data_IF_220365485280
#
_entry.id   IF_220365485280
#
_cell.length_a   1.000
_cell.length_b   1.000
_cell.length_c   1.000
_cell.angle_alpha   90.00
_cell.angle_beta   90.00
_cell.angle_gamma   90.00
#
_symmetry.space_group_name_H-M   'P 1'
#
loop_
_entity.id
_entity.type
_entity.pdbx_description
1 polymer ?
#
# COMPACT_ATOMS: atom_id res chain seq x y z
N UNK A 1 24.03 4.63 -8.69
CA UNK A 1 25.24 3.81 -9.33
C UNK A 1 24.88 2.19 -7.97
N UNK A 2 24.80 1.52 -8.34
CA UNK A 2 24.64 0.18 -7.92
C UNK A 2 25.61 -0.74 -7.12
N UNK A 3 25.30 -1.53 -6.15
CA UNK A 3 26.16 -1.91 -5.07
C UNK A 3 25.91 -3.51 -5.43
N UNK A 4 26.64 -3.84 -6.29
CA UNK A 4 26.53 -5.54 -6.92
C UNK A 4 27.97 -6.04 -6.30
N UNK A 5 28.93 -5.38 -6.76
CA UNK A 5 30.42 -5.57 -6.59
C UNK A 5 31.20 -5.26 -5.41
N UNK A 6 31.70 -6.24 -4.58
CA UNK A 6 33.09 -5.50 -3.35
C UNK A 6 32.92 -4.25 -3.49
N UNK A 7 33.82 -3.75 -4.79
CA UNK A 7 34.41 -2.06 -4.94
C UNK A 7 33.24 -1.47 -4.79
N UNK A 8 31.53 -1.39 -5.89
CA UNK A 8 31.12 -0.45 -5.45
C UNK A 8 30.53 -0.92 -4.23
N UNK A 9 30.80 -1.49 -3.29
CA UNK A 9 29.91 -1.09 -1.75
C UNK A 9 31.10 -0.97 -1.41
N UNK A 10 32.34 -0.90 -1.25
CA UNK A 10 33.17 -0.50 -0.51
C UNK A 10 33.46 0.88 -0.75
N UNK A 11 33.01 1.36 -2.03
CA UNK A 11 33.33 2.85 -2.34
C UNK A 11 32.26 3.65 -0.98
N UNK A 12 30.90 3.28 -1.31
CA UNK A 12 30.28 3.67 -0.23
C UNK A 12 30.31 3.16 1.17
N UNK A 13 30.71 2.39 1.78
CA UNK A 13 30.93 1.84 3.53
C UNK A 13 30.71 2.77 4.29
N UNK A 14 30.45 4.05 4.08
CA UNK A 14 30.70 5.17 4.53
C UNK A 14 29.62 5.55 4.91
N UNK A 15 29.12 5.72 3.87
CA UNK A 15 27.79 6.23 3.47
C UNK A 15 26.36 5.17 4.09
N UNK A 16 26.71 3.94 3.48
CA UNK A 16 26.05 2.62 4.56
C UNK A 16 25.91 2.58 5.62
N UNK A 17 26.63 2.65 5.74
CA UNK A 17 27.21 2.77 7.70
C UNK A 17 26.58 3.89 8.33
N UNK A 18 26.56 5.04 8.05
CA UNK A 18 25.92 6.62 8.41
C UNK A 18 24.38 5.57 8.09
N UNK A 19 23.65 5.39 7.04
CA UNK A 19 22.43 4.81 6.78
C UNK A 19 21.69 3.74 7.42
N UNK A 20 22.45 3.10 8.01
CA UNK A 20 22.00 1.95 8.88
C UNK A 20 21.86 2.01 10.16
N UNK A 21 23.01 3.10 10.77
CA UNK A 21 23.27 3.49 11.80
C UNK A 21 21.85 4.62 12.25
N UNK A 22 21.44 5.33 11.40
CA UNK A 22 20.73 6.44 11.34
C UNK A 22 18.90 5.66 11.12
N UNK A 23 18.77 3.95 10.81
CA UNK A 23 18.26 3.44 10.94
C UNK A 23 17.21 4.17 9.67
N UNK A 24 17.61 4.72 8.32
CA UNK A 24 16.90 5.21 6.95
C UNK A 24 16.99 4.39 6.42
N UNK A 25 17.74 2.83 6.13
CA UNK A 25 18.04 1.75 5.54
C UNK A 25 18.18 0.96 6.16
N UNK A 26 17.69 -0.03 5.83
CA UNK A 26 16.47 -0.40 4.82
C UNK A 26 15.11 0.64 5.60
N UNK A 27 14.66 1.11 4.32
CA UNK A 27 13.39 1.74 5.20
C UNK A 27 12.61 1.31 6.01
N UNK A 28 12.27 1.31 7.43
CA UNK A 28 11.18 0.91 8.16
C UNK A 28 10.65 1.96 9.14
N UNK A 29 9.27 2.28 8.98
CA UNK A 29 9.21 3.59 9.64
C UNK A 29 7.88 3.18 10.93
N UNK A 30 8.04 2.53 11.13
CA UNK A 30 6.96 1.85 12.42
C UNK A 30 8.16 1.68 13.64
N UNK A 31 7.55 2.24 14.47
CA UNK A 31 7.96 2.04 16.04
C UNK A 31 8.33 0.55 16.44
N UNK A 32 9.46 0.25 17.12
CA UNK A 32 9.45 -1.05 17.54
C UNK A 32 8.82 -1.26 18.59
N UNK A 33 8.31 0.02 19.38
CA UNK A 33 7.70 -0.66 20.99
C UNK A 33 5.93 -1.01 20.65
N UNK A 34 6.23 -0.74 19.07
CA UNK A 34 4.25 -1.51 19.19
C UNK A 34 4.17 -2.27 17.62
N UNK A 35 3.61 -3.31 18.05
CA UNK A 35 3.02 -4.43 17.59
C UNK A 35 4.91 -5.30 17.18
N UNK A 36 4.28 -5.79 16.08
CA UNK A 36 5.58 -7.13 16.22
C UNK A 36 5.09 -7.24 14.09
N UNK A 37 6.00 -7.25 13.04
CA UNK A 37 5.45 -7.57 11.66
C UNK A 37 6.80 -8.41 11.08
N UNK A 38 5.80 -9.23 10.21
CA UNK A 38 6.32 -10.55 9.74
C UNK A 38 7.51 -9.83 8.34
N UNK A 39 7.29 -8.86 7.72
CA UNK A 39 8.14 -8.15 6.81
C UNK A 39 8.90 -6.49 7.69
N UNK A 40 9.62 -6.82 8.71
CA UNK A 40 10.28 -5.61 9.15
C UNK A 40 11.69 -6.47 8.62
N UNK A 41 12.25 -5.08 7.89
CA UNK A 41 13.75 -5.13 6.94
C UNK A 41 14.46 -5.06 7.96
N UNK A 42 14.22 -4.19 9.30
CA UNK A 42 15.21 -3.60 10.36
C UNK A 42 16.67 -4.43 10.03
N UNK A 43 17.51 -3.89 10.40
CA UNK A 43 18.33 -4.50 10.94
C UNK A 43 18.75 -4.59 12.17
N UNK A 44 19.22 -5.53 12.84
CA UNK A 44 19.54 -5.88 14.29
C UNK A 44 20.92 -5.06 14.68
N UNK A 45 21.22 -4.87 16.47
CA UNK A 45 22.13 -4.16 16.70
C UNK A 45 23.44 -5.34 16.23
N UNK A 46 23.66 -6.45 16.38
CA UNK A 46 24.54 -7.17 16.05
C UNK A 46 24.79 -6.73 14.41
N UNK A 47 24.08 -6.71 13.32
CA UNK A 47 24.23 -6.84 11.86
C UNK A 47 24.69 -5.36 11.79
N UNK A 48 24.13 -3.88 12.57
CA UNK A 48 24.90 -3.08 12.17
C UNK A 48 26.12 -2.56 12.62
N UNK A 49 26.42 -3.80 14.00
CA UNK A 49 27.79 -3.65 14.85
C UNK A 49 29.16 -3.91 13.67
N UNK A 50 28.62 -5.78 12.60
CA UNK A 50 29.27 -6.22 12.03
C UNK A 50 29.64 -5.02 10.55
N UNK A 51 28.53 -4.25 10.15
CA UNK A 51 29.21 -3.60 9.28
C UNK A 51 30.07 -2.49 9.61
N UNK A 52 30.15 -1.89 10.81
CA UNK A 52 30.77 -0.88 11.84
C UNK A 52 31.97 -1.41 11.93
N UNK A 53 32.37 -2.89 11.89
CA UNK A 53 33.18 -3.86 12.22
C UNK A 53 34.23 -3.56 10.87
N UNK A 54 33.39 -4.44 9.98
CA UNK A 54 34.01 -3.95 8.34
C UNK A 54 34.86 -2.80 8.28
N UNK A 55 33.77 -1.89 8.37
CA UNK A 55 34.11 -0.30 7.88
C UNK A 55 35.48 0.14 8.96
N UNK A 56 35.27 -0.33 10.07
CA UNK A 56 36.70 0.01 10.92
C UNK A 56 37.96 -0.40 10.49
N UNK A 57 37.79 -2.07 10.26
CA UNK A 57 38.80 -3.21 9.99
C UNK A 57 39.56 -2.63 8.43
N UNK A 58 39.31 -1.34 7.78
CA UNK A 58 39.19 -0.71 6.08
C UNK A 58 39.01 -1.43 5.53
N UNK A 59 37.70 -2.02 5.50
CA UNK A 59 37.10 -2.67 4.50
C UNK A 59 37.37 -4.08 3.76
N UNK A 60 37.76 -4.83 4.54
CA UNK A 60 38.45 -6.04 3.66
C UNK A 60 37.70 -6.92 2.98
N UNK A 61 37.98 -7.50 2.26
CA UNK A 61 37.15 -8.70 0.75
C UNK A 61 37.61 -9.17 1.60
N UNK A 62 35.88 -10.05 1.65
CA UNK A 62 35.90 -11.75 2.05
C UNK A 62 36.76 -12.72 0.75
N UNK A 63 37.07 -14.16 1.49
CA UNK A 63 37.52 -14.60 0.34
C UNK A 63 36.24 -14.93 -0.99
N UNK A 64 35.76 -14.70 -1.80
CA UNK A 64 35.53 -14.34 -3.53
C UNK A 64 34.56 -16.10 -3.38
N UNK A 65 35.30 -16.93 -3.08
CA UNK A 65 34.23 -17.88 -2.53
C UNK A 65 33.61 -18.75 -1.95
N UNK A 66 33.60 -17.72 -1.19
CA UNK A 66 32.69 -17.48 0.35
C UNK A 66 31.19 -16.66 -0.25
N UNK A 67 31.51 -15.80 -1.55
CA UNK A 67 30.43 -14.92 -2.16
C UNK A 67 29.36 -15.46 -2.23
N UNK A 68 28.10 -14.57 -2.17
CA UNK A 68 26.88 -15.43 -2.41
C UNK A 68 26.92 -14.95 -4.25
N UNK A 69 25.96 -16.06 -4.88
CA UNK A 69 25.80 -16.15 -6.33
C UNK A 69 25.34 -14.29 -6.73
N UNK A 70 25.38 -13.86 -7.43
CA UNK A 70 25.42 -12.40 -8.09
C UNK A 70 23.22 -12.13 -8.04
N UNK A 71 23.03 -11.19 -7.21
CA UNK A 71 21.49 -11.10 -7.45
C UNK A 71 21.42 -10.67 -8.71
N UNK A 72 20.51 -12.11 -8.96
CA UNK A 72 19.61 -11.79 -10.60
C UNK A 72 18.07 -10.64 -10.19
N UNK A 73 18.11 -9.87 -10.28
CA UNK A 73 16.76 -8.95 -10.47
C UNK A 73 15.67 -10.09 -11.54
N UNK A 74 14.38 -10.28 -10.97
CA UNK A 74 13.45 -10.92 -11.87
C UNK A 74 13.33 -9.66 -12.78
N UNK A 75 13.18 -10.09 -14.44
CA UNK A 75 12.56 -8.88 -15.16
C UNK A 75 10.90 -9.47 -15.71
N UNK A 76 10.32 -10.48 -14.78
CA UNK A 76 9.05 -11.42 -14.31
C UNK A 76 8.55 -10.60 -13.28
N UNK A 77 8.04 -11.82 -12.34
CA UNK A 77 6.93 -11.85 -11.57
C UNK A 77 7.75 -11.94 -10.24
N UNK A 78 7.62 -10.96 -9.20
CA UNK A 78 8.11 -11.25 -7.59
C UNK A 78 7.19 -12.38 -7.42
N UNK A 79 6.34 -12.67 -7.97
CA UNK A 79 5.21 -14.03 -7.03
C UNK A 79 5.73 -15.06 -8.14
N UNK A 80 5.42 -16.13 -7.77
CA UNK A 80 5.38 -17.42 -8.55
C UNK A 80 5.18 -17.14 -9.59
N UNK A 81 4.75 -17.55 -11.10
CA UNK A 81 4.75 -17.98 -12.59
C UNK A 81 2.42 -17.72 -12.23
N UNK A 82 2.26 -16.59 -12.36
CA UNK A 82 0.86 -16.42 -12.24
C UNK A 82 0.02 -17.18 -13.18
N UNK A 83 -0.89 -17.71 -12.48
CA UNK A 83 -2.36 -18.48 -12.85
C UNK A 83 -3.17 -17.81 -13.93
N UNK A 84 -2.83 -17.03 -14.35
CA UNK A 84 -3.91 -15.52 -14.72
C UNK A 84 -3.12 -14.35 -14.84
N UNK A 85 -2.79 -13.75 -16.07
CA UNK A 85 -2.17 -12.53 -16.32
C UNK A 85 -3.38 -11.10 -16.69
N UNK A 86 -3.99 -10.50 -15.89
CA UNK A 86 -4.66 -9.60 -16.39
C UNK A 86 -3.75 -8.12 -16.67
N UNK A 87 -3.85 -8.11 -18.00
CA UNK A 87 -3.35 -6.69 -18.43
C UNK A 87 -4.12 -6.19 -19.31
N UNK A 88 -3.27 -4.47 -19.11
CA UNK A 88 -3.77 -3.42 -19.92
C UNK A 88 -3.79 -3.28 -21.27
N UNK A 89 -4.89 -3.29 -22.23
CA UNK A 89 -4.77 -3.79 -23.25
C UNK A 89 -3.48 -2.30 -24.25
N UNK A 90 -3.66 -1.04 -23.95
CA UNK A 90 -3.34 -0.15 -24.84
C UNK A 90 -2.21 0.68 -23.60
N UNK A 91 -1.09 1.06 -24.07
CA UNK A 91 -0.22 1.89 -23.28
C UNK A 91 -0.88 3.42 -22.95
N UNK A 92 -1.14 3.60 -21.34
CA UNK A 92 -1.47 5.44 -21.23
C UNK A 92 -0.16 6.13 -21.71
N UNK A 93 -0.18 7.33 -22.00
CA UNK A 93 0.53 8.13 -22.06
C UNK A 93 1.26 8.61 -21.23
N UNK A 94 1.95 9.31 -20.72
CA UNK A 94 2.44 9.56 -19.21
C UNK A 94 3.12 11.17 -19.97
N UNK A 95 2.70 12.33 -19.86
CA UNK A 95 3.72 13.23 -20.17
C UNK A 95 4.62 13.70 -19.28
N UNK A 96 5.68 14.20 -19.76
CA UNK A 96 6.67 14.80 -19.08
C UNK A 96 6.73 15.76 -17.80
N UNK A 97 5.37 16.54 -17.80
CA UNK A 97 5.32 17.29 -16.84
C UNK A 97 3.97 17.18 -16.66
N UNK A 98 3.22 18.56 -15.02
CA UNK A 98 2.41 18.73 -15.09
C UNK A 98 1.57 17.56 -13.79
N UNK A 99 0.39 17.87 -13.79
CA UNK A 99 -0.36 17.11 -12.52
C UNK A 99 -1.45 16.61 -13.49
N UNK A 100 -1.23 14.96 -12.87
CA UNK A 100 -2.14 13.56 -13.99
C UNK A 100 -3.02 13.37 -12.38
N UNK A 101 -4.84 13.90 -13.25
CA UNK A 101 -5.48 12.92 -12.44
C UNK A 101 -5.62 11.85 -11.94
N UNK A 102 -6.35 11.14 -11.40
CA UNK A 102 -6.18 9.44 -11.09
C UNK A 102 -6.81 9.19 -12.69
N UNK A 103 -6.43 7.98 -12.95
CA UNK A 103 -6.21 7.09 -14.20
C UNK A 103 -7.16 6.08 -13.93
N UNK A 104 -8.41 5.42 -14.55
CA UNK A 104 -9.10 4.28 -14.14
C UNK A 104 -8.81 3.53 -15.13
N UNK A 105 -9.15 2.57 -15.51
CA UNK A 105 -8.91 1.00 -16.35
C UNK A 105 -9.65 0.35 -16.10
N UNK A 106 -10.97 -0.33 -16.58
CA UNK A 106 -11.70 -1.89 -16.33
C UNK A 106 -10.97 -2.62 -17.15
N UNK A 107 -10.33 -3.64 -16.54
CA UNK A 107 -9.79 -4.72 -17.40
C UNK A 107 -10.52 -6.41 -16.39
N UNK A 108 -11.60 -6.43 -17.47
CA UNK A 108 -11.73 -8.09 -17.00
C UNK A 108 -11.13 -9.04 -17.09
N UNK A 109 -11.86 -9.94 -16.04
CA UNK A 109 -10.93 -10.83 -15.67
C UNK A 109 -11.60 -12.24 -16.80
N UNK A 110 -12.36 -12.22 -17.44
CA UNK A 110 -12.88 -13.60 -17.91
C UNK A 110 -13.50 -14.88 -17.32
N UNK A 111 -13.10 -14.63 -15.93
CA UNK A 111 -13.11 -15.71 -15.11
C UNK A 111 -15.06 -16.80 -15.31
N UNK A 112 -14.87 -18.42 -15.38
CA UNK A 112 -16.20 -18.48 -15.25
C UNK A 112 -16.62 -19.30 -14.78
N UNK A 113 -15.91 -19.16 -13.19
CA UNK A 113 -15.93 -19.88 -12.09
C UNK A 113 -15.42 -18.83 -10.90
N UNK A 114 -15.92 -18.82 -9.92
CA UNK A 114 -15.41 -17.64 -8.72
C UNK A 114 -13.86 -18.81 -8.34
N UNK A 115 -13.15 -17.19 -8.30
CA UNK A 115 -11.44 -17.26 -8.08
C UNK A 115 -11.01 -17.20 -6.60
N UNK A 116 -9.79 -17.56 -5.91
CA UNK A 116 -9.52 -17.75 -4.52
C UNK A 116 -8.34 -17.32 -4.85
N UNK A 117 -8.03 -16.20 -4.46
CA UNK A 117 -6.43 -15.57 -4.92
C UNK A 117 -5.66 -15.55 -3.97
N UNK A 118 -4.42 -16.33 -3.66
CA UNK A 118 -3.24 -16.49 -2.76
C UNK A 118 -2.31 -15.34 -2.55
N UNK A 119 -2.21 -15.11 -4.17
CA UNK A 119 -0.71 -14.20 -3.98
C UNK A 119 -1.61 -13.38 -5.41
N UNK A 120 -1.66 -11.70 -5.12
CA UNK A 120 -1.56 -11.05 -6.47
C UNK A 120 -0.31 -9.94 -6.26
N UNK A 121 -0.02 -9.43 -8.13
CA UNK A 121 1.06 -8.57 -7.99
C UNK A 121 0.51 -7.87 -9.45
N UNK A 122 1.07 -6.28 -9.04
CA UNK A 122 0.79 -5.21 -9.64
C UNK A 122 1.92 -4.68 -10.68
N UNK A 123 1.94 -5.08 -11.61
CA UNK A 123 3.42 -4.74 -12.52
C UNK A 123 3.43 -3.60 -13.34
N UNK A 124 3.73 -2.43 -13.18
CA UNK A 124 3.99 -1.51 -14.24
C UNK A 124 5.05 -1.43 -14.91
N UNK A 125 5.04 -1.40 -16.35
CA UNK A 125 5.87 -1.18 -17.63
C UNK A 125 6.82 0.08 -17.29
N UNK A 126 6.43 1.09 -16.63
CA UNK A 126 6.99 2.55 -16.25
C UNK A 126 6.84 3.04 -14.37
N UNK A 127 7.61 1.72 -14.10
CA UNK A 127 7.75 1.87 -12.99
C UNK A 127 8.02 3.30 -11.87
N UNK A 128 8.94 3.97 -12.68
CA UNK A 128 9.37 5.35 -12.34
C UNK A 128 8.71 6.29 -12.64
N UNK A 129 7.03 6.23 -13.21
CA UNK A 129 6.45 6.76 -13.27
C UNK A 129 4.48 6.51 -12.34
N UNK A 130 4.88 5.73 -11.91
CA UNK A 130 3.58 5.26 -11.55
C UNK A 130 3.82 5.13 -9.35
N UNK A 131 2.95 6.37 -8.91
CA UNK A 131 3.57 6.48 -7.72
C UNK A 131 2.39 5.53 -6.99
N UNK A 132 1.43 5.38 -7.19
CA UNK A 132 0.78 3.79 -6.50
C UNK A 132 -0.04 3.71 -7.48
N UNK A 133 -0.62 2.51 -7.11
CA UNK A 133 -2.15 2.18 -8.08
C UNK A 133 -3.18 1.26 -6.95
N UNK A 134 -4.23 1.19 -7.21
CA UNK A 134 -5.40 0.39 -6.42
C UNK A 134 -5.63 -0.29 -7.37
N UNK A 135 -6.16 -1.88 -6.84
CA UNK A 135 -6.60 -2.52 -7.48
C UNK A 135 -8.13 -3.29 -7.06
N UNK A 136 -9.15 -2.77 -7.33
CA UNK A 136 -10.71 -2.84 -7.47
C UNK A 136 -11.19 -4.30 -7.64
N UNK A 137 -12.02 -4.80 -7.26
CA UNK A 137 -12.78 -6.20 -7.78
C UNK A 137 -14.13 -5.48 -7.64
N UNK A 138 -14.24 -5.24 -9.40
CA UNK A 138 -15.41 -5.12 -9.90
C UNK A 138 -16.49 -6.07 -10.05
N UNK A 139 -17.57 -6.69 -8.92
CA UNK A 139 -18.41 -7.51 -9.01
C UNK A 139 -19.45 -7.68 -10.21
N UNK A 140 -20.09 -8.82 -11.34
CA UNK A 140 -20.61 -8.29 -12.50
C UNK A 140 -21.94 -7.52 -12.40
N UNK A 141 -22.43 -7.53 -10.59
CA UNK A 141 -24.06 -7.00 -10.47
C UNK A 141 -23.29 -5.24 -9.89
N UNK A 142 -22.31 -4.72 -9.53
CA UNK A 142 -21.38 -3.86 -9.16
C UNK A 142 -22.24 -2.38 -9.64
N UNK A 143 -22.62 -1.43 -9.35
CA UNK A 143 -23.04 0.02 -10.09
C UNK A 143 -22.08 0.53 -10.00
N UNK A 144 -20.70 0.40 -9.71
CA UNK A 144 -20.11 1.66 -9.51
C UNK A 144 -19.16 1.74 -11.37
N UNK A 145 -19.10 2.81 -11.58
CA UNK A 145 -18.53 2.60 -12.97
C UNK A 145 -18.85 1.82 -14.05
N UNK A 146 -20.19 1.27 -13.82
CA UNK A 146 -20.74 0.50 -14.54
C UNK A 146 -21.36 1.57 -16.34
N UNK A 147 -21.33 2.37 -16.63
CA UNK A 147 -21.41 3.31 -17.75
C UNK A 147 -19.86 3.39 -18.59
N UNK A 148 -18.82 3.29 -17.58
CA UNK A 148 -17.51 3.74 -18.14
C UNK A 148 -16.90 2.68 -19.17
N UNK A 149 -16.28 3.29 -19.90
CA UNK A 149 -15.56 2.20 -21.02
C UNK A 149 -14.85 1.43 -20.42
N UNK A 150 -14.54 0.25 -21.09
CA UNK A 150 -13.77 -1.19 -20.70
C UNK A 150 -12.61 -1.26 -21.67
N UNK A 151 -11.85 -1.90 -20.45
CA UNK A 151 -10.56 -1.92 -21.73
C UNK A 151 -9.91 -0.59 -22.21
N UNK A 152 -10.62 0.87 -22.19
CA UNK A 152 -10.05 2.03 -21.74
C UNK A 152 -9.86 2.85 -20.76
N UNK A 153 -8.47 3.34 -20.77
CA UNK A 153 -8.24 4.52 -19.67
C UNK A 153 -9.29 5.89 -20.04
N UNK A 154 -9.40 5.83 -18.78
CA UNK A 154 -10.42 7.42 -18.48
C UNK A 154 -9.73 8.04 -17.22
N UNK A 155 -10.14 9.04 -17.23
CA UNK A 155 -10.03 9.99 -15.79
C UNK A 155 -11.84 9.95 -15.20
N UNK A 156 -12.04 10.36 -13.48
CA UNK A 156 -12.93 11.09 -13.47
C UNK A 156 -13.75 12.03 -14.09
N UNK A 157 -12.73 12.86 -14.06
CA UNK A 157 -13.62 14.41 -15.21
C UNK A 157 -14.09 13.88 -16.26
N UNK A 158 -13.58 12.80 -17.11
CA UNK A 158 -13.45 12.25 -18.05
C UNK A 158 -15.28 11.63 -18.34
N UNK A 159 -15.61 11.13 -17.28
CA UNK A 159 -16.80 10.72 -17.21
C UNK A 159 -18.37 11.55 -17.54
N UNK A 160 -18.98 11.27 -17.91
CA UNK A 160 -20.57 12.40 -18.34
C UNK A 160 -21.04 12.74 -16.99
N UNK A 161 -21.54 11.59 -16.47
CA UNK A 161 -22.40 11.80 -15.64
C UNK A 161 -22.08 12.00 -13.96
N UNK A 162 -22.61 13.00 -13.67
CA UNK A 162 -21.95 13.61 -12.31
C UNK A 162 -22.00 12.48 -11.46
N UNK A 163 -22.88 11.92 -11.29
CA UNK A 163 -23.18 10.60 -9.96
C UNK A 163 -21.88 10.00 -9.97
N UNK A 164 -21.52 9.42 -11.20
CA UNK A 164 -20.71 8.57 -11.64
C UNK A 164 -19.08 9.32 -11.87
N UNK A 165 -18.76 10.93 -11.98
CA UNK A 165 -17.83 11.74 -11.74
C UNK A 165 -17.66 11.32 -10.00
N UNK A 166 -18.17 11.51 -9.40
CA UNK A 166 -18.27 11.72 -7.57
C UNK A 166 -18.01 10.39 -7.43
N UNK A 167 -18.60 9.38 -7.36
CA UNK A 167 -18.48 8.19 -7.53
C UNK A 167 -17.04 7.16 -7.97
N UNK A 168 -16.40 7.86 -8.83
CA UNK A 168 -15.08 7.49 -9.68
C UNK A 168 -14.21 7.19 -8.24
N UNK A 169 -14.62 8.46 -7.27
CA UNK A 169 -13.06 8.96 -6.00
C UNK A 169 -13.85 7.86 -4.75
N UNK A 170 -15.26 7.29 -4.97
CA UNK A 170 -15.29 6.88 -3.65
C UNK A 170 -15.76 5.37 -4.01
N UNK A 171 -15.81 4.10 -3.46
CA UNK A 171 -16.24 2.72 -4.13
C UNK A 171 -15.85 2.01 -2.54
N UNK A 172 -17.26 1.07 -2.21
CA UNK A 172 -17.26 0.27 -1.76
C UNK A 172 -17.04 -1.45 -1.98
N UNK A 173 -16.59 -1.34 -3.60
CA UNK A 173 -15.64 -2.33 -3.62
C UNK A 173 -14.46 -3.56 -2.79
N UNK A 174 -14.02 -4.41 -3.09
CA UNK A 174 -13.37 -5.18 -2.18
C UNK A 174 -11.71 -4.80 -3.15
N UNK A 175 -11.29 -4.54 -2.29
CA UNK A 175 -9.91 -4.13 -2.81
C UNK A 175 -9.02 -5.39 -3.20
N UNK A 176 -8.26 -5.61 -4.18
CA UNK A 176 -7.48 -6.90 -4.52
C UNK A 176 -6.55 -6.61 -3.83
N UNK A 177 -5.31 -5.33 -4.20
CA UNK A 177 -4.18 -4.84 -3.69
C UNK A 177 -3.82 -3.42 -3.95
N UNK A 178 -3.23 -2.94 -3.33
CA UNK A 178 -2.62 -1.87 -3.31
C UNK A 178 -0.75 -1.93 -3.90
N UNK A 179 -0.37 -1.42 -4.88
CA UNK A 179 0.90 -1.48 -5.02
C UNK A 179 1.29 0.61 -4.83
N UNK A 180 2.87 0.02 -4.34
CA UNK A 180 3.59 1.55 -4.43
C UNK A 180 5.18 1.24 -4.50
N UNK A 181 6.07 1.98 -5.00
CA UNK A 181 7.11 2.02 -5.20
C UNK A 181 8.22 0.93 -4.13
N UNK A 182 8.58 0.17 -3.91
CA UNK A 182 9.30 -0.50 -2.84
C UNK A 182 8.37 -1.25 -2.09
N UNK A 183 7.14 -1.32 -1.99
CA UNK A 183 6.07 -2.49 -1.57
C UNK A 183 6.58 -3.95 -2.02
N UNK A 184 6.58 -4.91 -1.30
CA UNK A 184 6.37 -6.63 -1.93
C UNK A 184 4.69 -7.26 -2.15
N UNK A 185 5.28 -8.11 -3.12
CA UNK A 185 3.26 -8.84 -3.95
C UNK A 185 2.63 -8.85 -2.42
N UNK A 186 1.46 -9.03 -2.27
CA UNK A 186 0.48 -9.55 -1.22
C UNK A 186 0.78 -11.16 -1.71
N UNK A 187 0.86 -11.71 -0.48
CA UNK A 187 0.57 -12.93 -0.13
C UNK A 187 0.01 -13.16 0.83
N UNK A 188 -0.98 -14.01 1.04
CA UNK A 188 -1.96 -14.40 2.03
C UNK A 188 -1.59 -15.51 2.90
N UNK A 189 -1.80 -15.62 4.21
CA UNK A 189 -0.99 -16.81 4.21
C UNK A 189 -2.07 -18.51 3.90
N UNK A 190 -1.15 -19.75 4.39
CA UNK A 190 -2.14 -21.00 3.87
C UNK A 190 -3.14 -21.08 4.66
N UNK A 191 -4.54 -21.31 3.87
CA UNK A 191 -6.00 -21.07 4.02
C UNK A 191 -6.63 -19.76 4.52
N UNK A 192 -5.92 -18.84 3.74
CA UNK A 192 -6.44 -17.41 3.40
C UNK A 192 -6.50 -17.14 2.07
N UNK A 193 -7.62 -16.14 1.69
CA UNK A 193 -7.28 -15.73 0.09
C UNK A 193 -8.30 -14.65 0.11
N UNK A 194 -7.97 -13.79 -0.69
CA UNK A 194 -9.28 -13.02 -1.40
C UNK A 194 -9.92 -13.59 -2.22
N UNK A 195 -11.24 -13.27 -2.70
CA UNK A 195 -12.50 -14.20 -3.29
C UNK A 195 -12.52 -12.86 -4.47
N UNK A 196 -12.63 -13.59 -5.74
CA UNK A 196 -12.78 -12.50 -6.91
C UNK A 196 -14.23 -13.42 -7.38
N UNK A 197 -15.58 -13.24 -7.43
CA UNK A 197 -16.47 -13.53 -8.38
C UNK A 197 -16.42 -13.99 -9.59
N UNK A 198 -16.93 -14.89 -10.79
CA UNK A 198 -17.04 -15.02 -11.82
C UNK A 198 -17.56 -13.88 -12.67
N UNK A 199 -16.86 -13.50 -13.66
CA UNK A 199 -17.41 -12.79 -14.50
C UNK A 199 -16.67 -11.32 -13.98
N UNK A 200 -16.29 -10.94 -12.53
CA UNK A 200 -15.92 -10.01 -12.20
C UNK A 200 -14.80 -8.88 -13.16
N UNK A 201 -14.80 -7.49 -13.12
CA UNK A 201 -13.59 -7.06 -13.42
C UNK A 201 -12.67 -6.37 -12.43
N UNK A 202 -11.41 -6.46 -12.73
CA UNK A 202 -10.30 -5.39 -12.19
C UNK A 202 -10.41 -3.89 -12.55
N UNK A 203 -10.96 -3.18 -11.37
CA UNK A 203 -10.55 -1.65 -11.88
C UNK A 203 -9.46 -1.16 -11.42
N UNK A 204 -8.18 -0.86 -12.39
CA UNK A 204 -7.00 -0.45 -11.73
C UNK A 204 -7.14 1.54 -11.63
N UNK A 205 -7.16 1.56 -10.50
CA UNK A 205 -7.20 3.21 -10.33
C UNK A 205 -5.31 3.72 -9.93
N UNK A 206 -4.69 4.60 -10.91
CA UNK A 206 -3.49 4.11 -11.16
C UNK A 206 -2.81 6.26 -10.96
N UNK A 207 -2.37 6.37 -9.97
CA UNK A 207 -1.74 7.44 -9.53
C UNK A 207 -0.45 7.88 -10.11
N UNK A 208 -0.05 8.58 -11.02
CA UNK A 208 1.06 9.04 -11.78
C UNK A 208 1.60 10.20 -11.56
N UNK A 209 2.90 9.99 -11.50
CA UNK A 209 3.84 11.22 -11.45
C UNK A 209 4.62 11.48 -12.60
N UNK A 210 4.69 12.72 -12.94
CA UNK A 210 5.71 13.55 -14.13
C UNK A 210 6.81 13.33 -13.48
N UNK A 211 8.40 13.37 -13.89
CA UNK A 211 9.20 13.19 -13.77
C UNK A 211 10.29 13.92 -14.65
N UNK A 212 9.95 14.70 -15.61
CA UNK A 212 10.75 15.23 -16.88
C UNK A 212 10.48 14.49 -18.30
N UNK A 213 10.35 13.30 -18.17
CA UNK A 213 10.54 12.92 -19.21
C UNK A 213 8.77 11.75 -19.93
N UNK A 214 8.78 12.46 -20.96
CA UNK A 214 7.25 11.62 -21.24
C UNK A 214 7.49 10.12 -21.05
N UNK A 215 6.65 9.12 -20.69
CA UNK A 215 6.69 7.97 -21.02
C UNK A 215 5.04 6.79 -21.23
N UNK A 216 5.28 5.65 -21.32
CA UNK A 216 4.24 4.70 -21.05
C UNK A 216 4.04 3.50 -20.70
N UNK A 217 2.92 3.46 -19.88
CA UNK A 217 2.70 2.56 -19.03
C UNK A 217 1.56 1.53 -19.58
N UNK A 218 1.86 -0.02 -19.38
CA UNK A 218 1.03 -0.77 -19.47
C UNK A 218 1.42 -1.93 -18.55
N UNK A 219 0.98 -1.66 -17.55
CA UNK A 219 0.78 -2.08 -16.86
C UNK A 219 -0.17 -3.27 -17.05
N UNK A 220 -0.01 -4.63 -15.61
CA UNK A 220 -0.25 -6.35 -15.86
C UNK A 220 -0.66 -6.08 -14.05
N UNK A 221 -1.81 -6.85 -13.72
CA UNK A 221 -2.04 -7.99 -12.44
C UNK A 221 -1.53 -9.29 -12.84
N UNK A 222 -0.81 -9.86 -12.06
CA UNK A 222 -0.43 -11.00 -12.02
C UNK A 222 -1.45 -11.90 -10.77
N UNK A 223 -1.91 -12.87 -11.04
CA UNK A 223 -2.35 -13.57 -9.52
C UNK A 223 -2.57 -15.29 -9.35
N UNK A 224 -2.33 -15.12 -8.60
CA UNK A 224 -1.68 -16.88 -8.04
C UNK A 224 -2.81 -17.73 -7.44
N UNK A 225 -3.84 -18.67 -7.75
CA UNK A 225 -4.65 -19.06 -7.21
C UNK A 225 -4.14 -20.02 -5.76
N UNK A 226 -5.64 -20.30 -4.94
CA UNK A 226 -5.38 -20.75 -3.79
C UNK A 226 -5.23 -22.32 -4.58
N UNK A 227 -4.38 -22.97 -3.90
CA UNK A 227 -4.20 -24.78 -4.51
C UNK A 227 -5.44 -25.41 -3.87
N UNK A 228 -6.09 -24.97 -2.58
CA UNK A 228 -6.75 -25.47 -2.04
C UNK A 228 -8.27 -24.45 -1.75
N UNK A 229 -9.46 -25.10 -1.33
CA UNK A 229 -10.66 -23.89 -1.05
C UNK A 229 -9.93 -23.39 0.59
N UNK A 230 -9.59 -22.02 0.81
CA UNK A 230 -9.82 -21.45 1.69
C UNK A 230 -10.63 -21.45 3.05
N UNK A 231 -10.21 -21.88 4.12
CA UNK A 231 -10.74 -21.94 5.63
C UNK A 231 -11.64 -20.07 5.56
N UNK A 232 -11.14 -19.63 4.93
CA UNK A 232 -10.98 -17.80 5.64
C UNK A 232 -11.02 -17.27 4.25
N UNK A 233 -11.62 -16.32 4.01
CA UNK A 233 -11.26 -14.51 3.58
C UNK A 233 -10.91 -13.99 3.85
N UNK A 234 -9.84 -13.04 2.80
CA UNK A 234 -9.31 -11.51 3.20
C UNK A 234 -10.09 -10.44 2.83
N UNK A 235 -10.61 -9.91 3.40
CA UNK A 235 -11.05 -8.34 3.30
C UNK A 235 -10.26 -7.42 3.81
N UNK A 236 -9.91 -6.31 2.78
CA UNK A 236 -9.47 -5.03 3.26
C UNK A 236 -10.49 -4.15 3.43
N UNK A 237 -10.32 -3.69 4.42
CA UNK A 237 -11.30 -2.40 5.57
C UNK A 237 -10.93 -1.49 5.75
N UNK A 238 -11.17 0.01 5.59
CA UNK A 238 -10.38 1.32 6.02
C UNK A 238 -11.84 1.78 6.98
N UNK A 239 -10.72 2.57 7.39
CA UNK A 239 -11.10 3.63 8.83
C UNK A 239 -10.70 5.20 8.30
N UNK A 240 -11.86 5.85 7.55
CA UNK A 240 -11.11 7.04 6.74
C UNK A 240 -11.86 8.37 7.94
N UNK A 241 -11.17 9.60 7.46
CA UNK A 241 -11.92 11.09 8.01
C UNK A 241 -11.50 11.64 6.77
N UNK A 242 -12.81 11.95 5.63
CA UNK A 242 -12.82 13.14 5.16
C UNK A 242 -13.19 14.59 5.56
N UNK A 243 -13.78 14.78 6.50
CA UNK A 243 -14.16 15.78 7.30
C UNK A 243 -13.03 16.61 8.50
N UNK A 244 -11.74 17.41 7.78
CA UNK A 244 -11.06 17.57 8.18
C UNK A 244 -10.23 19.03 7.57
N UNK A 245 -9.49 20.40 8.13
CA UNK A 245 -9.08 21.23 7.38
C UNK A 245 -8.46 21.53 8.47
N UNK A 246 -6.90 21.40 8.11
CA UNK A 246 -5.60 21.39 8.28
C UNK A 246 -4.96 23.63 8.36
N UNK A 247 -5.26 23.75 9.12
CA UNK A 247 -4.52 25.38 9.51
C UNK A 247 -3.35 24.99 9.08
N UNK A 248 -3.20 26.40 8.21
CA UNK A 248 -1.95 27.01 7.71
C UNK A 248 -1.17 26.86 8.80
N UNK A 249 0.25 26.78 8.42
CA UNK A 249 1.79 26.85 9.74
C UNK A 249 1.48 25.74 10.64
N UNK A 250 0.27 25.01 10.90
CA UNK A 250 0.17 23.98 12.16
C UNK A 250 1.62 22.83 11.80
N UNK A 251 2.38 22.50 12.57
CA UNK A 251 3.31 21.94 12.50
C UNK A 251 3.22 20.52 13.33
N UNK A 252 1.82 20.17 13.33
CA UNK A 252 1.68 19.25 14.42
C UNK A 252 -0.33 18.62 14.44
N UNK A 253 -0.99 18.68 13.11
CA UNK A 253 -2.28 18.80 13.48
C UNK A 253 -2.55 17.42 13.52
N UNK A 254 -3.78 16.53 14.55
CA UNK A 254 -3.90 15.59 14.67
C UNK A 254 -6.00 15.61 13.80
N UNK A 255 -5.55 14.52 12.89
CA UNK A 255 -6.90 13.81 12.66
C UNK A 255 -7.14 12.57 12.98
N UNK A 256 -8.32 12.31 13.56
CA UNK A 256 -8.49 10.32 13.38
C UNK A 256 -9.97 10.62 12.91
N UNK A 257 -10.22 8.78 13.34
CA UNK A 257 -11.61 8.33 13.39
C UNK A 257 -11.27 7.13 13.88
N UNK A 258 -12.89 6.63 14.35
CA UNK A 258 -12.65 5.07 15.24
C UNK A 258 -13.96 4.65 14.69
N UNK A 259 -13.98 2.81 14.51
CA UNK A 259 -15.51 2.46 14.10
C UNK A 259 -14.99 0.96 15.40
N UNK A 260 -16.09 0.40 15.19
CA UNK A 260 -16.21 -0.94 15.87
C UNK A 260 -16.64 -2.10 14.60
N UNK A 261 -15.72 -3.34 14.97
CA UNK A 261 -15.99 -4.04 14.04
C UNK A 261 -17.18 -4.97 14.43
N UNK A 262 -18.20 -5.40 13.29
CA UNK A 262 -19.32 -5.47 13.62
C UNK A 262 -19.65 -7.08 13.96
N UNK A 263 -18.34 -7.88 13.25
CA UNK A 263 -18.31 -9.33 13.65
C UNK A 263 -17.17 -9.87 14.11
N UNK A 264 -16.78 -11.39 14.33
CA UNK A 264 -15.63 -11.35 14.78
C UNK A 264 -14.59 -11.85 13.46
N UNK A 265 -12.86 -10.95 13.77
CA UNK A 265 -12.62 -10.86 12.14
C UNK A 265 -11.20 -11.69 12.68
N UNK A 266 -10.12 -11.83 12.20
CA UNK A 266 -8.65 -12.28 12.60
C UNK A 266 -7.59 -10.95 11.66
N UNK A 267 -7.20 -9.77 12.50
CA UNK A 267 -6.96 -8.97 12.26
C UNK A 267 -5.40 -9.28 11.20
N UNK A 268 -4.82 -8.89 10.10
CA UNK A 268 -3.52 -9.39 9.47
C UNK A 268 -2.04 -8.73 9.64
N UNK A 269 -3.33 -7.14 9.00
CA UNK A 269 -2.23 -6.04 8.72
C UNK A 269 -2.61 -4.87 8.57
N UNK A 270 -1.76 -3.88 8.41
CA UNK A 270 -1.97 -2.48 7.99
C UNK A 270 -1.72 -1.88 7.01
N UNK A 271 -2.33 -0.47 6.74
CA UNK A 271 -1.20 0.18 5.52
C UNK A 271 -2.08 1.39 5.82
N UNK A 272 -1.18 2.41 6.48
CA UNK A 272 -1.80 3.73 6.30
C UNK A 272 -1.53 4.85 4.87
N UNK A 273 -2.28 5.43 5.22
CA UNK A 273 -2.09 6.63 3.45
C UNK A 273 -2.29 8.23 4.09
N UNK A 274 -1.32 8.91 3.48
CA UNK A 274 -1.55 10.04 3.55
C UNK A 274 -1.24 10.53 2.24
N UNK A 275 -0.93 12.03 2.05
CA UNK A 275 0.10 12.94 0.88
C UNK A 275 1.20 13.30 1.66
N UNK A 276 1.72 14.54 1.21
CA UNK A 276 2.79 15.43 1.48
C UNK A 276 3.34 15.69 2.81
N UNK A 277 2.16 16.06 3.95
CA UNK A 277 2.14 16.72 5.10
C UNK A 277 1.91 15.43 6.25
N UNK A 278 1.31 14.52 5.98
CA UNK A 278 1.74 13.36 6.81
C UNK A 278 2.82 13.09 7.29
N UNK A 279 2.79 12.79 8.31
CA UNK A 279 3.88 13.15 9.87
C UNK A 279 3.92 11.85 10.39
N UNK A 280 2.70 11.29 11.35
CA UNK A 280 2.68 10.48 11.35
C UNK A 280 1.68 9.46 11.93
N UNK A 281 1.17 8.16 11.78
CA UNK A 281 -0.23 7.21 11.44
C UNK A 281 0.03 6.15 12.51
N UNK A 282 -1.08 6.07 13.42
CA UNK A 282 -1.41 5.24 14.25
C UNK A 282 -2.98 4.37 14.19
N UNK A 283 -2.62 3.15 14.88
CA UNK A 283 -4.20 1.84 14.69
C UNK A 283 -4.06 1.50 16.16
N UNK A 284 -5.09 1.88 16.61
CA UNK A 284 -4.97 1.57 18.35
C UNK A 284 -6.90 0.71 18.34
N UNK A 285 -6.24 0.02 19.14
CA UNK A 285 -8.19 -0.60 19.95
C UNK A 285 -7.93 0.38 21.05
N UNK A 286 -9.11 0.68 20.94
CA UNK A 286 -10.28 1.56 22.22
C UNK A 286 -10.29 0.66 23.42
N UNK A 287 -10.44 0.71 24.31
CA UNK A 287 -11.35 -0.16 25.35
C UNK A 287 -11.60 1.24 26.18
N UNK A 288 -12.76 0.12 26.87
CA UNK A 288 -13.56 1.07 27.79
C UNK A 288 -12.77 1.62 29.11
N UNK A 289 -13.14 2.43 29.31
CA UNK A 289 -12.49 3.75 30.52
C UNK A 289 -11.32 4.47 30.19
N UNK A 290 -10.97 5.10 28.69
CA UNK A 290 -10.01 5.85 28.41
C UNK A 290 -8.78 5.07 28.32
N UNK A 291 -8.87 3.56 28.27
CA UNK A 291 -7.47 2.57 27.89
C UNK A 291 -7.28 2.55 26.19
N UNK A 292 -6.23 2.59 25.85
CA UNK A 292 -6.09 2.85 24.45
C UNK A 292 -4.51 1.64 24.26
N UNK A 293 -4.84 0.89 23.48
CA UNK A 293 -3.23 0.12 23.20
C UNK A 293 -3.55 -0.05 21.66
N UNK A 294 -1.91 0.73 21.45
CA UNK A 294 -1.76 1.35 20.36
C UNK A 294 -0.82 -0.17 19.24
N UNK A 295 -1.29 -0.54 18.66
CA UNK A 295 -1.06 -1.68 17.42
C UNK A 295 0.00 -1.44 16.30
N UNK A 296 0.12 -0.48 15.88
CA UNK A 296 0.98 0.45 14.88
C UNK A 296 1.22 1.84 15.36
N UNK A 297 2.56 2.63 15.40
CA UNK A 297 2.67 3.99 14.98
C UNK A 297 3.99 3.82 13.77
N UNK A 298 3.50 5.01 13.16
CA UNK A 298 4.25 4.94 12.29
C UNK A 298 4.74 6.29 12.27
N UNK A 299 6.14 7.06 11.95
CA UNK A 299 6.73 8.14 11.69
C UNK A 299 6.95 8.36 10.17
N UNK A 300 5.58 8.54 9.46
CA UNK A 300 5.11 8.46 7.75
C UNK A 300 5.72 8.91 7.17
N UNK A 301 6.02 8.66 5.94
CA UNK A 301 7.25 9.21 4.88
C UNK A 301 6.11 8.82 3.40
N UNK A 302 5.64 10.02 2.70
CA UNK A 302 5.23 10.01 1.44
C UNK A 302 5.86 8.97 0.61
N UNK A 303 6.65 9.25 0.13
CA UNK A 303 7.70 8.43 -0.46
C UNK A 303 7.84 7.01 -0.44
N UNK A 304 7.38 6.03 0.89
CA UNK A 304 7.58 4.87 1.32
C UNK A 304 5.81 4.66 1.88
N UNK A 305 4.74 3.77 0.88
CA UNK A 305 3.76 3.47 1.65
C UNK A 305 3.67 1.69 1.50
N UNK A 306 4.40 1.42 2.98
CA UNK A 306 4.13 0.13 3.16
C UNK A 306 3.22 -0.16 3.84
N UNK A 307 3.29 -1.72 3.61
CA UNK A 307 2.05 -2.51 4.14
C UNK A 307 2.77 -3.26 5.43
N UNK A 308 2.47 -3.10 6.83
CA UNK A 308 2.66 -3.42 8.10
C UNK A 308 1.87 -4.62 8.12
N UNK A 309 2.38 -6.08 7.99
CA UNK A 309 2.27 -7.33 8.20
C UNK A 309 2.16 -7.94 9.47
N UNK A 310 1.23 -8.22 10.35
CA UNK A 310 1.19 -8.51 11.66
C UNK A 310 2.45 -9.81 11.66
N UNK A 311 3.16 -10.26 12.53
CA UNK A 311 4.27 -11.34 12.40
C UNK A 311 3.23 -12.21 13.39
N UNK A 312 2.46 -11.85 14.03
CA UNK A 312 0.98 -12.98 14.71
C UNK A 312 -0.21 -11.78 14.39
N UNK A 313 -1.48 -12.90 13.18
CA UNK A 313 -2.43 -12.26 13.27
C UNK A 313 -3.13 -12.43 14.41
N UNK A 314 -3.92 -11.52 14.51
CA UNK A 314 -4.94 -10.88 16.03
C UNK A 314 -6.33 -11.07 15.58
N UNK A 315 -6.89 -12.22 16.45
CA UNK A 315 -8.23 -12.64 16.39
C UNK A 315 -8.98 -11.15 17.33
N UNK A 316 -9.48 -10.74 16.72
CA UNK A 316 -10.80 -9.71 17.52
C UNK A 316 -11.92 -10.01 17.33
N UNK A 317 -12.57 -9.64 18.68
CA UNK A 317 -14.38 -9.54 18.83
C UNK A 317 -15.12 -8.98 18.46
N UNK A 318 -16.37 -9.07 17.82
CA UNK A 318 -17.73 -7.95 17.50
C UNK A 318 -17.47 -7.19 18.84
N UNK A 319 -17.78 -6.38 18.65
CA UNK A 319 -17.63 -4.47 19.24
C UNK A 319 -16.13 -4.71 19.46
N UNK A 320 -15.14 -4.79 18.66
CA UNK A 320 -14.18 -4.46 18.79
C UNK A 320 -13.99 -3.30 18.45
N UNK A 321 -13.85 -1.59 19.43
CA UNK A 321 -13.42 -0.50 18.77
C UNK A 321 -12.00 -0.17 18.21
N UNK A 322 -12.27 -0.02 17.47
CA UNK A 322 -10.72 -0.09 16.35
C UNK A 322 -10.75 1.90 16.02
N UNK A 323 -9.32 2.29 15.83
CA UNK A 323 -9.16 3.78 15.53
C UNK A 323 -8.14 3.87 14.74
N UNK A 324 -7.87 4.60 14.18
CA UNK A 324 -6.91 4.92 13.17
C UNK A 324 -7.03 6.56 13.38
N UNK A 325 -5.04 7.32 13.41
CA UNK A 325 -5.29 8.89 13.86
C UNK A 325 -3.86 9.03 13.05
N UNK A 326 -4.09 10.74 12.71
CA UNK A 326 -3.16 10.50 12.00
C UNK A 326 -2.29 12.02 12.22
N UNK A 327 -1.33 12.49 12.16
CA UNK A 327 -1.09 13.80 12.33
C UNK A 327 -0.07 14.09 10.99
N UNK A 328 -0.49 15.48 10.60
CA UNK A 328 0.04 16.10 9.88
C UNK A 328 0.56 17.16 10.24
N UNK A 329 2.22 17.69 9.34
CA UNK A 329 2.69 18.97 9.34
C UNK A 329 2.60 19.81 8.20
N UNK A 330 1.88 21.02 8.10
CA UNK A 330 1.75 21.99 7.28
C UNK A 330 2.29 23.40 7.58
N UNK A 331 3.35 23.35 7.93
CA UNK A 331 4.51 24.44 8.33
C UNK A 331 5.36 24.22 7.25
N UNK A 332 5.78 25.50 7.51
CA UNK A 332 7.34 25.79 6.28
C UNK A 332 8.42 25.13 6.75
N UNK A 333 8.32 24.02 8.42
CA UNK A 333 9.84 23.52 8.46
C UNK A 333 9.66 21.81 7.65
N UNK A 334 8.42 21.48 7.50
CA UNK A 334 8.28 20.76 6.19
C UNK A 334 8.49 20.58 5.18
N UNK A 335 9.65 20.01 4.60
CA UNK A 335 10.49 20.12 3.17
C UNK A 335 9.51 19.29 2.05
N UNK A 336 8.70 18.46 2.77
CA UNK A 336 7.33 17.91 1.39
C UNK A 336 6.09 19.49 1.35
N UNK A 337 6.46 20.39 2.11
CA UNK A 337 4.80 20.87 1.63
C UNK A 337 5.21 21.63 0.95
N UNK A 338 4.07 21.71 -0.14
CA UNK A 338 4.35 22.98 -1.16
C UNK A 338 3.41 23.61 -1.04
N UNK A 339 2.86 24.47 -0.04
CA UNK A 339 2.60 25.60 0.10
C UNK A 339 2.03 25.66 1.69
N UNK A 340 2.51 26.29 3.30
CA UNK A 340 2.47 26.05 4.01
C UNK A 340 1.73 27.64 4.69
N UNK A 341 1.11 28.35 3.48
CA UNK A 341 0.29 29.45 4.03
C UNK A 341 -1.45 28.39 3.38
N UNK A 342 -1.63 28.06 3.10
CA UNK A 342 -2.71 27.19 2.31
C UNK A 342 -3.73 26.43 3.96
N UNK A 343 -5.21 26.70 3.85
CA UNK A 343 -5.79 25.40 4.52
C UNK A 343 -5.48 24.75 3.82
N UNK A 344 -5.48 23.28 4.39
CA UNK A 344 -5.42 21.98 3.74
C UNK A 344 -6.81 21.40 3.92
N UNK A 345 -7.47 20.36 2.84
CA UNK A 345 -8.41 19.90 2.96
C UNK A 345 -8.76 17.97 2.66
N UNK A 346 -9.12 17.61 2.88
CA UNK A 346 -9.36 16.11 1.83
C UNK A 346 -9.18 16.70 0.18
N UNK A 347 -8.50 15.73 0.04
CA UNK A 347 -8.54 15.51 -1.84
C UNK A 347 -7.35 14.84 -2.24
N UNK A 348 -7.80 14.59 -3.68
CA UNK A 348 -7.24 13.44 -4.37
C UNK A 348 -5.75 13.83 -4.60
N UNK A 349 -5.33 14.69 -5.36
CA UNK A 349 -3.95 16.00 -5.57
C UNK A 349 -2.63 15.52 -4.15
N UNK A 350 -1.65 15.15 -4.26
CA UNK A 350 -1.06 14.74 -3.15
C UNK A 350 -0.79 16.27 -2.83
N UNK A 351 -1.04 17.09 -3.04
CA UNK A 351 -1.06 18.72 -2.38
C UNK A 351 -2.00 19.33 -1.36
N UNK A 352 -3.04 18.45 -2.04
CA UNK A 352 -4.37 18.09 -1.03
C UNK A 352 -4.01 16.84 0.05
N UNK A 353 -4.53 16.71 1.07
CA UNK A 353 -4.57 15.35 1.72
C UNK A 353 -5.49 14.57 1.89
N UNK A 354 -5.16 13.05 2.67
CA UNK A 354 -5.68 12.09 2.80
C UNK A 354 -5.07 11.75 4.23
N UNK A 355 -6.87 11.12 4.73
CA UNK A 355 -6.65 10.37 6.05
C UNK A 355 -7.27 8.91 6.13
N UNK A 356 -6.81 7.75 5.81
CA UNK A 356 -7.19 6.47 5.41
C UNK A 356 -6.00 5.55 6.10
N UNK A 357 -6.68 4.77 7.06
CA UNK A 357 -6.29 3.59 7.51
C UNK A 357 -6.77 2.54 7.09
N UNK A 358 -5.88 1.60 6.12
CA UNK A 358 -6.66 0.66 5.63
C UNK A 358 -5.76 -0.60 6.53
N UNK A 359 -6.83 -1.86 6.53
CA UNK A 359 -6.66 -3.10 7.33
C UNK A 359 -7.13 -4.22 6.78
N UNK A 360 -6.28 -5.26 6.62
CA UNK A 360 -6.60 -6.60 6.40
C UNK A 360 -7.12 -7.29 7.39
N UNK A 361 -8.28 -8.06 7.37
CA UNK A 361 -8.80 -9.01 8.62
C UNK A 361 -9.00 -10.40 7.48
N UNK A 362 -9.28 -11.26 7.78
CA UNK A 362 -9.78 -12.65 7.91
C UNK A 362 -10.88 -13.38 8.39
N UNK A 363 -11.80 -13.53 7.53
CA UNK A 363 -13.35 -13.95 7.90
C UNK A 363 -13.70 -14.78 7.08
N UNK A 364 -14.82 -15.85 8.33
CA UNK A 364 -15.06 -17.04 7.19
C UNK A 364 -15.27 -17.11 6.21
N UNK A 365 -15.04 -18.01 5.45
CA UNK A 365 -14.83 -17.92 3.58
C UNK A 365 -16.13 -17.28 2.92
N UNK A 366 -17.54 -17.92 3.66
CA UNK A 366 -18.32 -17.46 3.11
C UNK A 366 -19.31 -16.40 3.27
N UNK A 367 -18.30 -15.26 4.20
CA UNK A 367 -18.80 -13.58 4.68
C UNK A 367 -18.27 -12.91 3.66
N UNK A 368 -19.17 -12.44 2.64
CA UNK A 368 -18.55 -11.43 1.90
C UNK A 368 -18.57 -9.76 2.42
N UNK A 369 -17.70 -8.48 1.81
CA UNK A 369 -18.10 -7.66 2.72
C UNK A 369 -18.73 -7.01 2.87
N UNK A 370 -19.78 -7.01 2.33
CA UNK A 370 -21.67 -6.10 2.80
C UNK A 370 -21.69 -6.97 3.83
N UNK A 371 -21.95 -8.22 4.10
CA UNK A 371 -22.43 -9.23 5.17
C UNK A 371 -21.68 -9.06 6.29
N UNK A 372 -20.55 -8.73 5.79
CA UNK A 372 -19.41 -8.80 7.37
C UNK A 372 -19.67 -7.02 7.86
N UNK A 373 -20.73 -6.26 7.29
CA UNK A 373 -21.26 -5.45 7.94
C UNK A 373 -22.38 -5.51 8.43
N UNK A 374 -23.46 -6.39 8.23
CA UNK A 374 -24.66 -6.94 8.87
C UNK A 374 -24.06 -7.59 9.97
N UNK A 375 -24.98 -6.99 11.22
CA UNK A 375 -24.67 -7.61 12.69
C UNK A 375 -25.23 -8.84 12.82
N UNK A 376 -25.11 -9.73 13.28
CA UNK A 376 -25.38 -11.57 13.00
C UNK A 376 -25.98 -11.80 14.73
#
# INVERSE_FOLDING_TARGET
MPLLTYEQTRAKASAILQRVRAKTMPPWFADPKYGRFANDPSLTTEQIETISAWLSGQTPAGNPKDAPPEKFWVSSWNIPQPDEVVRMPEAVVIPAKGEIEYTYEILPTGFKEDKWIQMAELRPSSREHVHHAVVYIRPPDSPWLRNAAVNVAFTGSALTDAHEQHDAHWTDSDMLLVYAPGSSPDHWPDGMAKFVPAGSDLVVQMHYTTNGHQARDQAAVGLVFAKQLPSQRVLTLQLTNSHFSIPPGDDNYRVDVSGTLPNDATLLGFLPHMHLRGKAFEYNILYGRGRIETLLHVNFDFRWQLTYRLARPRPLKAGTRLQAAAWFDNSSKNAHNPDPHRTVIWGDQTSDEMMVGFFDVAVPRNVDKQQYFIRQ
#
